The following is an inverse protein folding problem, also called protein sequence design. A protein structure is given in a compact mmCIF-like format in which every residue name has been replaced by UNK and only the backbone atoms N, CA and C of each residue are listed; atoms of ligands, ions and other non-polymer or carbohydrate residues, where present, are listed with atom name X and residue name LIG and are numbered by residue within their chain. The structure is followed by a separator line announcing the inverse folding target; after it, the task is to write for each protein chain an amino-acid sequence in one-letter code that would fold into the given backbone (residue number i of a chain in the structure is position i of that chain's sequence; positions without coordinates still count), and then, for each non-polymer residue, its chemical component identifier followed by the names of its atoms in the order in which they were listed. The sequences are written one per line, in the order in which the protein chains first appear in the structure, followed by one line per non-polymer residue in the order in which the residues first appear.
data_IF_906142979989
#
_entry.id   IF_906142979989
#
_cell.length_a   1.000
_cell.length_b   1.000
_cell.length_c   1.000
_cell.angle_alpha   90.00
_cell.angle_beta   90.00
_cell.angle_gamma   90.00
#
_symmetry.space_group_name_H-M   'P 1'
#
loop_
_entity.id
_entity.type
_entity.pdbx_description
1 polymer ?
#
# COMPACT_ATOMS: atom_id res chain seq x y z
N UNK A 1 -33.60 37.02 24.54
CA UNK A 1 -32.40 37.56 23.97
C UNK A 1 -31.56 37.59 24.18
N UNK A 2 -30.71 36.73 25.28
CA UNK A 2 -29.57 35.80 26.03
C UNK A 2 -28.74 34.93 24.45
N UNK A 3 -29.65 34.31 24.04
CA UNK A 3 -29.22 33.23 23.52
C UNK A 3 -28.19 33.67 22.18
N UNK A 4 -28.68 35.06 21.48
CA UNK A 4 -27.67 35.37 20.12
C UNK A 4 -26.63 35.64 20.86
N UNK A 5 -26.57 36.32 21.71
CA UNK A 5 -25.11 36.66 22.32
C UNK A 5 -24.32 35.66 22.65
N UNK A 6 -24.81 34.69 23.15
CA UNK A 6 -24.11 33.09 23.32
C UNK A 6 -23.83 32.32 21.87
N UNK A 7 -24.87 32.07 21.52
CA UNK A 7 -24.55 31.51 20.50
C UNK A 7 -23.67 32.17 18.79
N UNK A 8 -23.15 33.46 18.75
CA UNK A 8 -22.56 33.76 17.68
C UNK A 8 -21.07 33.50 17.97
N UNK A 9 -20.59 33.90 18.97
CA UNK A 9 -19.17 33.41 19.54
C UNK A 9 -18.99 31.79 19.26
N UNK A 10 -20.21 30.87 19.51
CA UNK A 10 -20.02 29.25 19.22
C UNK A 10 -20.16 28.90 18.36
N UNK A 11 -20.74 29.38 17.27
CA UNK A 11 -20.97 29.32 15.84
C UNK A 11 -19.78 29.49 14.75
N UNK A 12 -19.20 30.56 15.74
CA UNK A 12 -17.95 31.04 14.82
C UNK A 12 -16.83 29.73 15.39
N UNK A 13 -16.27 29.45 16.53
CA UNK A 13 -15.77 28.88 16.88
C UNK A 13 -16.05 26.96 16.41
N UNK A 14 -17.03 26.40 16.31
CA UNK A 14 -17.70 25.22 15.60
C UNK A 14 -17.22 25.20 14.30
N UNK A 15 -17.33 26.68 13.30
CA UNK A 15 -17.26 26.67 11.77
C UNK A 15 -15.90 26.49 11.71
N UNK A 16 -14.87 26.72 12.78
CA UNK A 16 -13.50 26.88 12.46
C UNK A 16 -12.66 25.03 13.12
N UNK A 17 -13.22 24.71 14.04
CA UNK A 17 -12.93 23.54 14.68
C UNK A 17 -13.36 22.39 13.63
N UNK A 18 -14.76 22.60 13.23
CA UNK A 18 -15.39 21.88 12.19
C UNK A 18 -14.55 21.36 10.90
N UNK A 19 -13.92 22.23 10.67
CA UNK A 19 -13.14 22.08 8.91
C UNK A 19 -11.80 21.26 9.53
N UNK A 20 -11.18 21.86 10.73
CA UNK A 20 -9.95 21.62 11.29
C UNK A 20 -10.52 20.05 11.59
N UNK A 21 -10.98 19.61 12.42
CA UNK A 21 -11.13 18.31 12.41
C UNK A 21 -10.99 17.45 11.31
N UNK A 22 -12.50 17.84 10.34
CA UNK A 22 -12.41 17.18 8.71
C UNK A 22 -10.81 16.92 8.08
N UNK A 23 -10.78 18.17 8.07
CA UNK A 23 -8.80 18.14 7.53
C UNK A 23 -7.85 17.15 8.88
N UNK A 24 -7.98 16.88 9.62
CA UNK A 24 -7.44 15.95 10.50
C UNK A 24 -7.94 14.59 10.31
N UNK A 25 -9.14 14.09 10.49
CA UNK A 25 -9.71 13.05 10.39
C UNK A 25 -9.62 12.65 9.17
N UNK A 26 -9.49 13.27 7.77
CA UNK A 26 -9.44 12.71 6.25
C UNK A 26 -7.67 12.58 6.38
N UNK A 27 -7.09 13.74 6.96
CA UNK A 27 -5.23 13.78 6.63
C UNK A 27 -4.90 12.11 7.49
N UNK A 28 -4.97 11.95 8.96
CA UNK A 28 -5.29 10.81 9.38
C UNK A 28 -5.08 9.45 8.65
N UNK A 29 -6.26 9.39 7.64
CA UNK A 29 -5.87 8.13 6.69
C UNK A 29 -5.08 8.28 5.69
N UNK A 30 -4.60 9.76 5.46
CA UNK A 30 -3.57 9.87 4.43
C UNK A 30 -2.60 9.20 5.07
N UNK A 31 -2.07 9.40 5.89
CA UNK A 31 -0.46 9.50 6.93
C UNK A 31 -0.50 8.00 7.19
N UNK A 32 -1.43 7.20 7.55
CA UNK A 32 -1.28 5.72 7.47
C UNK A 32 -1.09 4.91 5.89
N UNK A 33 -1.22 5.58 5.14
CA UNK A 33 -1.21 5.20 3.88
C UNK A 33 0.14 5.75 3.05
N UNK A 34 1.21 6.44 4.04
CA UNK A 34 2.42 6.52 3.52
C UNK A 34 3.71 5.40 4.26
N UNK A 35 2.95 4.94 5.44
CA UNK A 35 3.81 3.43 5.69
C UNK A 35 3.52 2.91 5.65
N UNK A 36 2.25 2.87 5.14
CA UNK A 36 1.72 1.40 4.33
C UNK A 36 2.39 0.78 2.74
N UNK A 37 2.52 2.31 2.25
CA UNK A 37 3.13 1.99 1.04
C UNK A 37 4.76 2.10 0.90
N UNK A 38 5.42 2.04 1.51
CA UNK A 38 6.33 1.58 2.16
C UNK A 38 6.54 0.33 2.50
N UNK A 39 6.23 -0.09 3.51
CA UNK A 39 5.88 -2.12 3.60
C UNK A 39 4.96 -2.48 2.02
N UNK A 40 4.56 -1.80 1.46
CA UNK A 40 3.96 -2.55 0.56
C UNK A 40 5.12 -2.61 -0.82
N UNK A 41 5.99 -1.82 -0.77
CA UNK A 41 6.93 -1.57 -1.81
C UNK A 41 8.47 -2.51 -1.49
N UNK A 42 8.32 -3.09 -0.69
CA UNK A 42 9.52 -3.65 0.18
C UNK A 42 8.99 -4.93 -0.38
N UNK A 43 7.30 -5.50 0.29
CA UNK A 43 6.60 -6.78 -0.28
C UNK A 43 6.76 -6.88 -1.54
N UNK A 44 6.64 -6.12 -2.82
CA UNK A 44 6.70 -6.35 -3.95
C UNK A 44 8.27 -6.42 -4.36
N UNK A 45 8.92 -6.12 -3.49
CA UNK A 45 10.34 -6.20 -4.32
C UNK A 45 10.54 -7.62 -3.59
N UNK A 46 10.52 -7.64 -2.79
CA UNK A 46 10.87 -9.45 -2.18
C UNK A 46 9.69 -10.02 -2.99
N UNK A 47 8.67 -10.05 -3.37
CA UNK A 47 7.86 -11.21 -3.99
C UNK A 47 9.01 -11.06 -5.89
N UNK A 48 9.08 -10.20 -6.50
CA UNK A 48 10.38 -9.54 -7.55
C UNK A 48 11.34 -10.84 -7.44
N UNK A 49 12.01 -10.48 -6.62
CA UNK A 49 13.05 -11.16 -6.19
C UNK A 49 13.39 -12.32 -6.28
N UNK A 50 11.97 -13.22 -5.25
CA UNK A 50 12.15 -14.35 -5.03
C UNK A 50 11.55 -15.39 -6.36
N UNK A 51 10.71 -14.41 -7.41
CA UNK A 51 10.16 -14.87 -8.22
C UNK A 51 11.19 -14.96 -9.87
N UNK A 52 12.43 -14.05 -9.43
CA UNK A 52 13.77 -14.37 -10.41
C UNK A 52 14.47 -15.29 -9.74
N UNK A 53 14.61 -15.29 -8.82
CA UNK A 53 15.71 -16.91 -8.56
C UNK A 53 14.36 -18.53 -8.60
N UNK A 54 13.33 -18.07 -8.31
CA UNK A 54 12.08 -19.45 -9.13
C UNK A 54 12.59 -19.17 -10.72
N UNK A 55 12.67 -18.49 -11.41
CA UNK A 55 13.08 -18.84 -13.09
C UNK A 55 14.54 -19.04 -12.71
N UNK A 56 15.13 -18.74 -12.45
CA UNK A 56 16.64 -19.27 -12.25
C UNK A 56 17.30 -20.98 -11.93
N UNK A 57 16.05 -21.15 -11.16
CA UNK A 57 15.99 -22.90 -11.16
C UNK A 57 15.71 -23.60 -11.68
N UNK A 58 14.51 -22.82 -12.56
CA UNK A 58 13.50 -23.67 -13.84
C UNK A 58 14.43 -23.69 -14.28
N UNK A 59 15.26 -22.72 -15.11
CA UNK A 59 16.04 -22.25 -16.03
C UNK A 59 16.78 -23.91 -16.11
N UNK A 60 17.65 -24.14 -14.98
CA UNK A 60 18.94 -24.90 -14.50
C UNK A 60 18.22 -26.60 -14.84
N UNK A 61 16.66 -26.28 -14.18
CA UNK A 61 16.16 -27.76 -14.35
C UNK A 61 16.09 -27.95 -15.67
N UNK A 62 15.39 -27.13 -16.62
CA UNK A 62 15.70 -26.97 -18.04
C UNK A 62 16.55 -27.43 -18.68
N UNK A 63 17.36 -26.97 -18.14
CA UNK A 63 18.72 -27.45 -18.49
C UNK A 63 19.39 -29.02 -18.65
N UNK A 64 19.67 -29.31 -17.13
CA UNK A 64 19.33 -31.06 -16.57
C UNK A 64 19.04 -31.63 -17.22
N UNK A 65 17.42 -31.11 -17.55
CA UNK A 65 16.33 -32.59 -18.21
C UNK A 65 16.34 -32.41 -19.62
N UNK A 66 17.05 -31.08 -20.19
CA UNK A 66 17.67 -31.22 -21.75
C UNK A 66 18.27 -31.81 -21.70
N UNK A 67 19.71 -31.99 -20.84
CA UNK A 67 20.58 -32.84 -21.18
C UNK A 67 20.33 -34.75 -20.35
N UNK A 68 19.48 -35.11 -19.81
CA UNK A 68 19.26 -36.15 -19.44
C UNK A 68 17.97 -36.60 -20.19
N UNK A 69 17.05 -35.79 -20.95
CA UNK A 69 16.13 -36.26 -21.54
C UNK A 69 15.41 -35.50 -22.87
N UNK A 70 16.32 -35.62 -23.87
CA UNK A 70 16.63 -34.71 -25.18
C UNK A 70 14.82 -34.59 -25.37
N UNK A 71 14.06 -35.15 -25.92
CA UNK A 71 13.01 -35.46 -26.09
C UNK A 71 11.34 -35.26 -25.04
N UNK A 72 11.62 -35.00 -24.22
CA UNK A 72 10.65 -34.80 -22.77
C UNK A 72 9.50 -33.43 -23.70
N UNK A 73 10.60 -32.35 -24.35
CA UNK A 73 9.33 -31.78 -25.14
C UNK A 73 8.92 -31.73 -25.93
N UNK A 74 8.50 -33.15 -26.98
CA UNK A 74 8.06 -33.54 -27.81
C UNK A 74 6.84 -34.26 -27.40
N UNK A 75 6.55 -34.86 -26.49
CA UNK A 75 5.45 -35.85 -25.62
C UNK A 75 4.55 -35.37 -25.29
#
# INVERSE_FOLDING_TARGET
MSILFLAIPLTIFVLFVAPIWLWLHYNGRQQNGVQLSHQDMQRLSLLTEDARRMRERIQALEEILDTEHPNWRQS
#
